data_IF_488770222133
#
_entry.id   IF_488770222133
#
_cell.length_a   1.000
_cell.length_b   1.000
_cell.length_c   1.000
_cell.angle_alpha   90.00
_cell.angle_beta   90.00
_cell.angle_gamma   90.00
#
_symmetry.space_group_name_H-M   'P 1'
#
loop_
_entity.id
_entity.type
_entity.pdbx_description
1 polymer ?
#
# COMPACT_ATOMS: atom_id res chain seq x y z
N UNK A 1 -14.86 1.56 -8.03
CA UNK A 1 -14.15 2.60 -8.56
C UNK A 1 -13.08 1.28 -7.96
N UNK A 2 -11.78 1.38 -8.78
CA UNK A 2 -11.29 0.30 -8.98
C UNK A 2 -10.15 0.58 -8.00
N UNK A 3 -9.07 0.49 -7.45
CA UNK A 3 -7.87 1.05 -6.32
C UNK A 3 -6.95 1.84 -6.92
N UNK A 4 -6.88 2.79 -6.53
CA UNK A 4 -5.92 3.84 -6.99
C UNK A 4 -4.33 3.28 -7.57
N UNK A 5 -3.43 3.93 -8.25
CA UNK A 5 -2.41 3.25 -8.47
C UNK A 5 -1.22 4.05 -7.31
N UNK A 6 -0.16 3.28 -7.18
CA UNK A 6 0.75 3.81 -5.87
C UNK A 6 1.27 4.74 -6.58
N UNK A 7 1.17 5.51 -5.84
CA UNK A 7 2.04 7.10 -5.89
C UNK A 7 3.80 6.82 -6.27
N UNK A 8 4.41 6.04 -5.27
CA UNK A 8 6.13 5.64 -4.87
C UNK A 8 6.17 4.31 -6.03
N UNK A 9 5.21 3.89 -6.06
CA UNK A 9 5.01 2.33 -7.65
C UNK A 9 5.33 3.48 -8.60
N UNK A 10 4.83 4.68 -9.38
CA UNK A 10 4.96 5.45 -10.23
C UNK A 10 6.09 5.94 -10.56
N UNK A 11 6.14 6.59 -9.42
CA UNK A 11 8.27 7.29 -9.52
C UNK A 11 9.29 6.45 -9.64
N UNK A 12 8.68 5.01 -9.30
CA UNK A 12 9.72 3.61 -9.83
C UNK A 12 9.32 3.00 -11.13
N UNK A 13 8.74 4.03 -11.80
CA UNK A 13 8.10 3.63 -12.89
C UNK A 13 7.44 2.41 -12.95
N UNK A 14 6.68 1.86 -11.73
CA UNK A 14 5.54 0.79 -12.18
C UNK A 14 4.43 1.14 -11.89
N UNK A 15 2.85 0.61 -12.77
CA UNK A 15 1.74 0.99 -12.69
C UNK A 15 1.18 0.48 -11.81
N UNK A 16 1.25 -0.01 -10.80
CA UNK A 16 0.32 -1.00 -9.99
C UNK A 16 -0.52 -0.20 -9.06
N UNK A 17 -1.64 -1.17 -8.75
CA UNK A 17 -2.79 -0.51 -8.10
C UNK A 17 -2.42 -1.00 -6.74
N UNK A 18 -2.93 -0.18 -5.57
CA UNK A 18 -2.39 -0.57 -4.10
C UNK A 18 -3.66 -1.69 -3.71
N UNK A 19 -3.02 -1.71 -2.87
CA UNK A 19 -3.57 -3.14 -2.01
C UNK A 19 -2.89 -3.46 -0.38
N UNK A 20 -3.74 -3.81 0.16
CA UNK A 20 -2.75 -4.51 1.73
C UNK A 20 -1.87 -5.24 1.28
N UNK A 21 -0.78 -5.32 2.10
CA UNK A 21 0.18 -6.02 1.99
C UNK A 21 1.08 -6.60 3.48
N UNK A 22 1.14 -7.54 3.86
CA UNK A 22 2.05 -7.77 5.10
C UNK A 22 3.74 -7.85 5.44
N UNK A 23 3.91 -7.57 6.33
CA UNK A 23 5.58 -8.05 6.89
C UNK A 23 4.98 -8.17 8.35
N UNK A 24 6.52 -8.35 8.48
CA UNK A 24 6.94 -8.63 9.99
C UNK A 24 6.67 -7.42 11.22
N UNK A 25 6.25 -6.74 10.49
CA UNK A 25 5.77 -5.49 11.36
C UNK A 25 4.49 -5.13 11.54
N UNK A 26 3.82 -5.70 10.59
CA UNK A 26 1.84 -5.68 10.46
C UNK A 26 1.56 -6.05 8.76
N UNK A 27 0.58 -5.37 9.01
CA UNK A 27 -0.10 -4.92 7.39
C UNK A 27 0.02 -3.77 6.87
N UNK A 28 0.00 -3.09 5.65
CA UNK A 28 0.17 -1.77 5.16
C UNK A 28 -0.41 -1.67 3.66
N UNK A 29 -0.42 -0.63 3.50
CA UNK A 29 -0.93 -0.47 1.95
C UNK A 29 0.37 -0.40 1.00
N UNK A 30 0.25 -1.11 0.53
CA UNK A 30 1.27 -0.62 -0.62
C UNK A 30 1.28 -1.19 -2.14
N UNK A 31 2.40 -1.92 -3.08
CA UNK A 31 2.07 -2.34 -4.01
C UNK A 31 3.01 -3.41 -4.67
N UNK A 32 2.14 -4.59 -5.27
CA UNK A 32 3.46 -5.50 -5.56
C UNK A 32 2.77 -5.90 -6.85
N UNK A 33 4.15 -7.14 -7.33
CA UNK A 33 4.04 -7.50 -8.99
C UNK A 33 4.01 -8.92 -8.65
N UNK A 34 4.07 -9.58 -9.87
CA UNK A 34 4.73 -11.22 -9.75
C UNK A 34 5.94 -11.58 -8.86
N UNK A 35 6.63 -10.66 -8.62
CA UNK A 35 8.09 -11.04 -7.86
C UNK A 35 8.07 -10.69 -6.96
N UNK A 36 6.95 -9.67 -6.00
CA UNK A 36 6.86 -9.32 -4.61
C UNK A 36 6.02 -8.02 -4.30
N UNK A 37 6.48 -7.73 -3.05
CA UNK A 37 6.51 -5.89 -2.54
C UNK A 37 7.14 -5.30 -4.15
N UNK A 38 6.51 -3.78 -4.26
CA UNK A 38 6.79 -2.68 -5.00
C UNK A 38 7.44 -1.93 -4.03
N UNK A 39 6.13 -1.61 -3.07
CA UNK A 39 6.24 0.12 -2.82
C UNK A 39 5.24 -0.23 -1.65
N UNK A 40 6.03 0.87 -0.19
CA UNK A 40 4.76 1.04 0.72
C UNK A 40 4.26 2.31 0.65
N UNK A 41 3.09 2.57 0.52
CA UNK A 41 2.06 4.09 -0.07
C UNK A 41 1.87 3.81 1.13
N UNK A 42 1.25 3.42 2.41
CA UNK A 42 1.05 3.87 3.54
C UNK A 42 2.36 4.23 5.10
N UNK A 43 1.98 5.16 5.12
CA UNK A 43 2.87 6.05 6.76
C UNK A 43 2.70 4.64 7.74
N UNK A 44 1.52 4.25 8.02
CA UNK A 44 0.79 3.08 8.92
C UNK A 44 1.41 1.90 8.58
N UNK A 45 1.43 1.09 9.74
CA UNK A 45 0.80 -0.80 9.87
C UNK A 45 -0.06 -0.41 10.52
N UNK A 46 -0.63 -1.58 10.22
CA UNK A 46 -1.77 -2.28 10.65
C UNK A 46 -1.44 -3.23 11.79
N UNK A 47 -2.42 -4.09 12.56
CA UNK A 47 -2.48 -4.98 13.29
C UNK A 47 -2.76 -6.03 12.54
N UNK A 48 -4.18 -5.61 12.00
CA UNK A 48 -4.66 -7.21 11.04
C UNK A 48 -4.45 -6.23 9.54
N UNK A 49 -5.18 -7.36 8.51
CA UNK A 49 -5.45 -6.99 7.31
C UNK A 49 -6.57 -6.53 7.15
N UNK A 50 -7.59 -6.82 7.73
CA UNK A 50 -8.76 -6.27 7.73
C UNK A 50 -8.88 -4.59 8.08
N UNK A 51 -8.08 -4.25 9.10
CA UNK A 51 -7.82 -3.41 9.49
C UNK A 51 -7.44 -2.11 8.06
N UNK A 52 -6.26 -2.66 7.57
CA UNK A 52 -5.85 -2.18 6.63
C UNK A 52 -6.88 -2.07 5.28
N UNK A 53 -7.45 -2.97 5.24
CA UNK A 53 -8.51 -3.27 4.19
C UNK A 53 -9.44 -1.97 4.27
N UNK A 54 -10.18 -1.61 5.30
CA UNK A 54 -11.24 -0.75 6.14
C UNK A 54 -10.33 0.29 5.59
N UNK A 55 -9.07 0.56 6.27
CA UNK A 55 -8.76 1.52 6.06
C UNK A 55 -8.28 2.53 4.28
N UNK A 56 -7.64 1.51 3.62
CA UNK A 56 -7.93 1.24 2.06
C UNK A 56 -9.00 2.16 1.48
N UNK A 57 -10.47 1.01 1.98
CA UNK A 57 -11.76 1.15 1.18
C UNK A 57 -11.87 2.61 1.51
N UNK A 58 -11.33 3.13 2.71
CA UNK A 58 -12.34 4.03 3.17
C UNK A 58 -11.59 5.82 2.85
N UNK A 59 -9.97 5.30 2.99
CA UNK A 59 -9.05 6.50 2.76
C UNK A 59 -8.48 6.98 3.59
N UNK A 60 -8.56 6.15 4.85
CA UNK A 60 -8.02 6.67 6.16
C UNK A 60 -6.84 6.72 6.25
N UNK A 61 -6.05 6.52 5.19
CA UNK A 61 -4.08 5.90 5.49
C UNK A 61 -4.06 7.21 5.15
N UNK A 62 -2.38 7.11 5.07
CA UNK A 62 -1.86 8.78 4.69
C UNK A 62 -0.56 8.09 4.18
N UNK A 63 -0.40 9.03 2.79
CA UNK A 63 0.46 8.82 1.69
C UNK A 63 1.68 8.97 2.43
N UNK A 64 2.66 7.77 2.29
CA UNK A 64 4.47 8.10 1.96
C UNK A 64 4.91 8.87 1.35
N UNK A 65 5.49 9.48 1.75
CA UNK A 65 6.40 10.77 1.08
C UNK A 65 7.87 9.97 1.16
N UNK A 66 8.69 10.20 0.04
CA UNK A 66 10.56 9.75 -0.01
C UNK A 66 10.90 11.13 1.38
N UNK A 67 11.66 10.10 1.85
CA UNK A 67 13.00 11.00 2.82
C UNK A 67 13.85 11.44 1.92
#
# INVERSE_FOLDING_TARGET
MGNPFGLLASEAGYQLQIQVLSSQRGFYIGTANEMGPVSRESVEYYKTSLQADIALEKGEWTQREYD
#
